data_IF_350575137517
#
_entry.id   IF_350575137517
#
_cell.length_a   1.000
_cell.length_b   1.000
_cell.length_c   1.000
_cell.angle_alpha   90.00
_cell.angle_beta   90.00
_cell.angle_gamma   90.00
#
_symmetry.space_group_name_H-M   'P 1'
#
loop_
_entity.id
_entity.type
_entity.pdbx_description
1 polymer ?
#
# COMPACT_ATOMS: atom_id res chain seq x y z
N UNK A 1 -3.85 -13.11 2.07
CA UNK A 1 -2.66 -12.75 1.61
C UNK A 1 -1.31 -13.46 0.42
N UNK A 2 -1.25 -14.70 0.70
CA UNK A 2 -0.42 -15.44 0.42
C UNK A 2 -0.73 -15.84 -1.74
N UNK A 3 -1.78 -15.27 -1.62
CA UNK A 3 -1.87 -15.63 -3.54
C UNK A 3 -1.49 -14.39 -4.18
N UNK A 4 -1.47 -12.92 -3.45
CA UNK A 4 -0.48 -11.45 -3.92
C UNK A 4 0.65 -11.56 -4.15
N UNK A 5 1.68 -12.44 -3.14
CA UNK A 5 3.27 -12.22 -2.96
C UNK A 5 3.65 -12.64 -4.15
N UNK A 6 3.30 -13.24 -4.60
CA UNK A 6 3.96 -14.16 -5.53
C UNK A 6 4.08 -14.16 -7.55
N UNK A 7 3.67 -13.07 -7.42
CA UNK A 7 2.92 -12.37 -8.44
C UNK A 7 3.52 -10.41 -8.89
N UNK A 8 4.55 -10.58 -9.77
CA UNK A 8 5.24 -9.46 -9.72
C UNK A 8 4.64 -8.17 -10.37
N UNK A 9 3.11 -8.64 -10.48
CA UNK A 9 2.50 -7.75 -11.55
C UNK A 9 1.09 -6.95 -10.49
N UNK A 10 1.18 -7.81 -8.99
CA UNK A 10 0.50 -6.55 -8.23
C UNK A 10 1.57 -6.38 -7.36
N UNK A 11 2.89 -6.50 -7.23
CA UNK A 11 3.66 -5.44 -6.54
C UNK A 11 3.16 -4.05 -6.42
N UNK A 12 2.71 -3.50 -7.58
CA UNK A 12 2.89 -1.88 -7.57
C UNK A 12 1.21 -1.44 -7.44
N UNK A 13 0.48 -2.63 -7.04
CA UNK A 13 -1.03 -2.41 -6.82
C UNK A 13 -0.98 -1.63 -4.86
N UNK A 14 -1.02 -0.61 -4.80
CA UNK A 14 -1.68 -0.36 -3.05
C UNK A 14 -2.40 -1.26 -2.38
N UNK A 15 -2.14 -1.83 -1.29
CA UNK A 15 -3.23 -2.65 -0.52
C UNK A 15 -3.27 -1.76 0.69
N UNK A 16 -4.79 -1.07 1.28
CA UNK A 16 -5.34 -0.61 2.25
C UNK A 16 -6.25 -1.86 2.56
N UNK A 17 -5.23 -2.29 4.04
CA UNK A 17 -6.32 -3.01 5.17
C UNK A 17 -7.58 -2.34 6.21
N UNK A 18 -8.04 -3.01 5.86
CA UNK A 18 -9.81 -2.69 6.94
C UNK A 18 -9.85 -3.68 7.89
N UNK A 19 -10.22 -3.12 9.50
CA UNK A 19 -10.47 -4.15 10.40
C UNK A 19 -11.51 -3.80 11.43
N UNK A 20 -11.98 -4.63 12.19
CA UNK A 20 -12.46 -4.36 13.34
C UNK A 20 -12.21 -4.64 14.71
N UNK A 21 -11.02 -5.24 14.71
CA UNK A 21 -10.01 -5.73 15.78
C UNK A 21 -9.14 -4.30 15.63
N UNK A 22 -8.88 -3.74 16.47
CA UNK A 22 -8.01 -2.70 17.71
C UNK A 22 -6.49 -3.39 17.93
N UNK A 23 -5.85 -4.70 17.65
CA UNK A 23 -5.24 -5.09 18.10
C UNK A 23 -3.76 -5.05 17.71
N UNK A 24 -3.03 -3.99 18.46
CA UNK A 24 -1.42 -3.55 17.82
C UNK A 24 -0.62 -4.59 16.93
N UNK A 25 -1.04 -5.82 17.72
CA UNK A 25 -0.23 -7.15 16.85
C UNK A 25 -0.42 -7.40 15.24
N UNK A 26 -1.79 -7.27 15.15
CA UNK A 26 -2.59 -7.57 13.98
C UNK A 26 -2.26 -6.21 12.83
N UNK A 27 -1.89 -5.35 13.37
CA UNK A 27 -0.90 -3.95 12.80
C UNK A 27 0.20 -4.11 12.36
N UNK A 28 0.75 -4.95 13.25
CA UNK A 28 1.82 -4.89 12.68
C UNK A 28 2.44 -6.32 12.05
N UNK A 29 1.46 -7.13 12.27
CA UNK A 29 1.47 -8.22 11.00
C UNK A 29 1.31 -7.68 10.05
N UNK A 30 -0.36 -6.83 9.72
CA UNK A 30 -0.40 -6.58 7.93
C UNK A 30 0.58 -5.60 7.57
N UNK A 31 1.59 -5.05 8.28
CA UNK A 31 1.90 -3.90 8.07
C UNK A 31 3.52 -4.32 7.24
N UNK A 32 3.84 -5.81 7.69
CA UNK A 32 5.07 -7.02 7.35
C UNK A 32 4.52 -7.27 6.32
N UNK A 33 3.59 -7.73 6.22
CA UNK A 33 2.89 -8.18 5.16
C UNK A 33 3.16 -7.32 3.58
N UNK A 34 3.71 -6.26 3.86
CA UNK A 34 4.02 -4.97 2.34
C UNK A 34 2.77 -4.47 2.27
N UNK A 35 1.65 -4.08 3.06
CA UNK A 35 0.33 -3.22 2.56
C UNK A 35 0.64 -2.19 2.88
N UNK A 36 0.00 -1.63 2.05
CA UNK A 36 0.57 0.45 2.07
C UNK A 36 -0.20 1.05 3.16
N UNK A 37 -1.63 0.51 3.85
CA UNK A 37 -1.57 1.19 5.19
C UNK A 37 -2.75 0.50 5.82
N UNK A 38 -2.79 0.41 6.85
CA UNK A 38 -3.84 -0.07 8.02
C UNK A 38 -4.55 0.66 8.45
N UNK A 39 -6.05 0.54 8.93
CA UNK A 39 -7.23 1.58 9.14
C UNK A 39 -8.14 0.62 9.72
N UNK A 40 -8.82 0.94 11.50
CA UNK A 40 -9.52 0.21 12.40
C UNK A 40 -10.49 1.17 11.96
N UNK A 41 -11.64 0.13 12.00
CA UNK A 41 -13.45 0.57 11.77
C UNK A 41 -13.67 0.63 13.24
N UNK A 42 -14.47 2.03 13.75
CA UNK A 42 -15.00 2.53 12.76
C UNK A 42 -14.69 3.67 11.80
N UNK A 43 -14.46 3.83 11.00
CA UNK A 43 -13.73 5.53 10.37
C UNK A 43 -14.49 6.16 9.94
N UNK A 44 -14.16 7.69 9.58
CA UNK A 44 -14.71 8.98 8.97
C UNK A 44 -14.82 8.55 7.59
N UNK A 45 -15.72 8.99 6.47
CA UNK A 45 -15.77 8.22 4.80
C UNK A 45 -14.56 9.38 4.44
N UNK A 46 -14.29 10.60 5.08
CA UNK A 46 -13.07 12.05 4.40
C UNK A 46 -11.90 11.18 5.17
N UNK A 47 -11.64 10.39 6.10
CA UNK A 47 -10.43 10.12 6.34
C UNK A 47 -9.60 9.03 5.60
N UNK A 48 -10.89 8.15 4.98
CA UNK A 48 -10.36 7.15 4.13
C UNK A 48 -10.04 7.57 3.08
N UNK A 49 -10.78 8.84 2.33
CA UNK A 49 -10.81 9.46 1.38
C UNK A 49 -9.12 9.99 1.19
N UNK A 50 -9.12 10.89 2.34
CA UNK A 50 -7.17 11.41 2.35
C UNK A 50 -6.32 10.57 2.63
N UNK A 51 -6.75 9.31 3.15
CA UNK A 51 -6.07 8.14 2.79
C UNK A 51 -5.61 7.22 1.68
N UNK A 52 -6.27 6.98 1.00
CA UNK A 52 -6.36 6.72 -0.45
C UNK A 52 -5.73 7.40 -1.46
N UNK A 53 -6.22 8.95 -1.51
CA UNK A 53 -5.52 9.99 -2.03
C UNK A 53 -3.74 9.99 -1.86
N UNK A 54 -3.54 10.14 -0.41
CA UNK A 54 -2.38 10.18 -0.23
C UNK A 54 -1.48 8.64 -0.65
N UNK A 55 -2.04 7.87 -0.42
CA UNK A 55 -1.48 6.27 -0.67
C UNK A 55 -1.27 6.29 -2.80
N UNK A 56 -2.56 6.68 -3.66
CA UNK A 56 -1.84 6.47 -4.64
C UNK A 56 -0.95 7.71 -5.23
N UNK A 57 -0.90 8.70 -4.65
CA UNK A 57 0.53 9.75 -4.99
C UNK A 57 1.35 9.40 -4.62
N UNK A 58 1.87 8.34 -3.80
CA UNK A 58 3.15 7.95 -3.30
C UNK A 58 3.35 7.00 -4.01
N UNK A 59 2.52 6.19 -4.45
CA UNK A 59 2.67 4.66 -5.57
C UNK A 59 2.93 5.30 -7.07
N UNK A 60 2.23 6.30 -7.50
CA UNK A 60 2.87 7.00 -8.28
C UNK A 60 3.75 7.76 -8.92
N UNK A 61 4.41 7.91 -7.69
CA UNK A 61 5.64 8.76 -7.74
C UNK A 61 6.86 7.97 -7.57
N UNK A 62 6.53 6.90 -6.79
CA UNK A 62 7.48 5.73 -6.52
C UNK A 62 7.45 4.85 -7.95
N UNK A 63 6.34 4.92 -8.74
CA UNK A 63 7.22 4.43 -9.88
C UNK A 63 7.27 5.47 -10.87
N UNK A 64 7.28 6.71 -11.12
CA UNK A 64 7.91 7.52 -11.62
C UNK A 64 9.37 7.22 -11.89
N UNK A 65 9.91 7.66 -10.18
CA UNK A 65 11.42 7.43 -10.11
C UNK A 65 11.81 5.75 -10.32
N UNK A 66 10.82 4.85 -10.11
CA UNK A 66 11.74 3.66 -10.76
C UNK A 66 11.85 3.71 -12.43
N UNK A 67 10.92 4.32 -13.26
CA UNK A 67 10.93 4.43 -14.68
C UNK A 67 11.97 5.40 -15.22
N UNK A 68 12.64 6.41 -14.39
CA UNK A 68 13.64 6.79 -14.32
C UNK A 68 14.90 6.23 -14.54
N UNK A 69 15.22 5.50 -13.25
CA UNK A 69 16.04 4.70 -12.97
C UNK A 69 16.21 3.72 -13.66
N UNK A 70 15.51 3.13 -14.20
CA UNK A 70 15.21 2.01 -15.40
C UNK A 70 16.12 2.51 -16.72
N UNK A 71 15.56 3.69 -16.92
CA UNK A 71 16.01 4.57 -18.45
C UNK A 71 17.67 4.91 -17.92
N UNK A 72 17.95 5.47 -17.40
CA UNK A 72 19.26 5.64 -16.96
C UNK A 72 20.08 4.41 -16.92
N UNK A 73 19.63 2.86 -16.39
CA UNK A 73 20.31 2.06 -16.34
C UNK A 73 20.23 1.02 -18.02
N UNK A 74 19.33 1.30 -18.94
CA UNK A 74 19.18 1.07 -20.48
C UNK A 74 20.34 2.02 -21.18
N UNK A 75 20.46 3.10 -21.04
CA UNK A 75 20.90 3.86 -21.96
C UNK A 75 22.41 4.13 -21.99
#
# INVERSE_FOLDING_TARGET
>A
MKHVENNSDYNRIPILVTTVLDGEEDEKECLKLGVSDFIVKPYSPLLVKMRVENIIHMTESEDMISELEMDALTG
#
